data_IF_970247844424
#
_entry.id   IF_970247844424
#
_cell.length_a   1.000
_cell.length_b   1.000
_cell.length_c   1.000
_cell.angle_alpha   90.00
_cell.angle_beta   90.00
_cell.angle_gamma   90.00
#
_symmetry.space_group_name_H-M   'P 1'
#
loop_
_entity.id
_entity.type
_entity.pdbx_description
1 polymer ?
#
# COMPACT_ATOMS: atom_id res chain seq x y z
N UNK A 1 16.21 -17.98 -4.26
CA UNK A 1 17.41 -16.97 -4.96
C UNK A 1 16.42 -15.34 -4.66
N UNK A 2 16.89 -14.36 -5.04
CA UNK A 2 15.98 -13.00 -4.19
C UNK A 2 15.09 -12.51 -5.63
N UNK A 3 13.97 -12.69 -4.69
CA UNK A 3 12.56 -11.87 -5.39
C UNK A 3 13.11 -10.83 -5.26
N UNK A 4 12.84 -9.95 -6.71
CA UNK A 4 13.10 -8.77 -6.80
C UNK A 4 11.41 -7.91 -6.77
N UNK A 5 11.72 -7.68 -4.95
CA UNK A 5 10.14 -6.67 -4.58
C UNK A 5 9.99 -6.00 -5.70
N UNK A 6 8.73 -5.26 -6.14
CA UNK A 6 8.02 -4.32 -6.69
C UNK A 6 8.17 -3.02 -6.56
N UNK A 7 9.42 -2.04 -6.74
CA UNK A 7 9.59 -0.92 -6.25
C UNK A 7 8.46 -0.52 -6.03
N UNK A 8 8.29 0.50 -5.19
CA UNK A 8 7.45 1.26 -5.34
C UNK A 8 7.39 2.55 -6.00
N UNK A 9 6.34 2.95 -6.48
CA UNK A 9 6.36 3.87 -7.80
C UNK A 9 6.85 5.32 -6.99
N UNK A 10 7.44 5.61 -7.73
CA UNK A 10 8.54 7.37 -7.41
C UNK A 10 7.47 8.06 -7.57
N UNK A 11 6.99 7.93 -8.72
CA UNK A 11 6.17 8.83 -9.12
C UNK A 11 5.26 8.44 -10.09
N UNK A 12 4.33 9.62 -10.20
CA UNK A 12 2.61 9.59 -10.25
C UNK A 12 2.77 9.60 -11.82
N UNK A 13 1.43 9.27 -12.81
CA UNK A 13 1.26 9.46 -13.60
C UNK A 13 1.39 10.54 -14.37
N UNK A 14 0.97 12.21 -13.77
CA UNK A 14 1.26 13.29 -14.04
C UNK A 14 2.57 14.06 -13.44
N UNK A 15 3.54 13.85 -12.55
CA UNK A 15 4.94 13.64 -12.38
C UNK A 15 5.70 13.38 -13.50
N UNK A 16 5.60 11.96 -14.04
CA UNK A 16 6.31 11.94 -15.16
C UNK A 16 6.00 12.77 -16.55
N UNK A 17 4.64 12.92 -16.87
CA UNK A 17 4.39 14.30 -17.73
C UNK A 17 5.25 15.43 -17.26
N UNK A 18 5.39 15.88 -16.16
CA UNK A 18 5.81 17.24 -16.14
C UNK A 18 7.53 17.11 -16.66
N UNK A 19 7.54 18.44 -17.00
CA UNK A 19 8.94 19.02 -17.67
C UNK A 19 9.94 18.77 -16.17
N UNK A 20 9.40 19.27 -14.87
CA UNK A 20 10.44 18.79 -13.90
C UNK A 20 11.15 17.66 -13.83
N UNK A 21 10.55 16.45 -14.53
CA UNK A 21 11.54 15.19 -14.13
C UNK A 21 11.95 14.83 -15.75
N UNK A 22 13.31 14.95 -15.54
CA UNK A 22 14.17 14.16 -16.55
C UNK A 22 14.08 12.86 -17.55
N UNK A 23 13.92 12.90 -18.57
CA UNK A 23 13.75 11.76 -19.25
C UNK A 23 14.53 10.68 -19.10
N UNK A 24 15.81 11.43 -18.70
CA UNK A 24 17.12 10.26 -18.26
C UNK A 24 16.82 9.17 -17.16
N UNK A 25 15.79 10.00 -16.32
CA UNK A 25 16.05 9.56 -14.81
C UNK A 25 14.67 8.45 -15.02
N UNK A 26 13.75 8.38 -15.50
CA UNK A 26 12.54 7.53 -15.75
C UNK A 26 13.13 6.51 -16.75
N UNK A 27 14.04 6.68 -17.59
CA UNK A 27 14.90 5.54 -18.16
C UNK A 27 15.54 4.63 -17.12
N UNK A 28 16.39 5.29 -16.38
CA UNK A 28 17.73 5.08 -15.28
C UNK A 28 16.52 3.96 -14.57
N UNK A 29 15.60 4.21 -14.11
CA UNK A 29 14.41 3.78 -13.27
C UNK A 29 14.25 2.51 -13.71
N UNK A 30 13.29 2.67 -15.41
CA UNK A 30 13.29 1.23 -16.18
C UNK A 30 14.22 0.42 -16.03
N UNK A 31 15.67 0.89 -16.57
CA UNK A 31 16.67 -0.06 -16.66
C UNK A 31 16.88 -0.87 -15.70
N UNK A 32 17.02 -0.44 -14.38
CA UNK A 32 17.40 -0.82 -12.82
C UNK A 32 16.15 -1.88 -12.66
N UNK A 33 14.81 -1.69 -13.28
CA UNK A 33 13.82 -2.43 -12.38
C UNK A 33 13.14 -3.32 -13.23
N UNK A 34 12.62 -2.94 -14.38
CA UNK A 34 12.18 -3.95 -15.53
C UNK A 34 13.05 -5.10 -15.69
N UNK A 35 12.30 -5.96 -16.47
CA UNK A 35 12.66 -6.89 -17.29
C UNK A 35 13.37 -6.84 -18.22
N UNK A 36 14.56 -7.49 -18.92
CA UNK A 36 15.35 -7.39 -19.79
C UNK A 36 14.34 -7.30 -21.01
N UNK A 37 13.33 -8.17 -21.40
CA UNK A 37 12.59 -8.36 -22.38
C UNK A 37 11.67 -7.11 -22.61
N UNK A 38 10.99 -6.63 -21.27
CA UNK A 38 10.53 -5.83 -21.35
C UNK A 38 11.32 -4.18 -21.69
N UNK A 39 12.25 -4.17 -21.53
CA UNK A 39 13.24 -3.15 -21.95
C UNK A 39 13.90 -3.34 -23.16
N UNK A 40 13.73 -4.75 -23.74
CA UNK A 40 13.77 -4.90 -25.62
C UNK A 40 12.28 -4.41 -25.98
N UNK A 41 11.33 -4.99 -26.13
CA UNK A 41 10.63 -4.80 -26.55
C UNK A 41 9.97 -3.33 -26.24
N UNK A 42 10.05 -2.04 -25.46
CA UNK A 42 9.75 -0.74 -25.37
C UNK A 42 11.34 -0.17 -26.10
N UNK A 43 12.05 -0.88 -26.39
CA UNK A 43 13.76 -0.36 -26.92
C UNK A 43 14.81 0.73 -25.97
N UNK A 44 14.35 0.27 -24.85
CA UNK A 44 14.89 1.06 -23.43
C UNK A 44 16.75 0.33 -23.23
N UNK A 45 16.90 -0.70 -23.92
CA UNK A 45 18.03 -0.93 -23.79
C UNK A 45 19.25 -0.68 -24.54
N UNK A 46 20.38 0.15 -23.69
CA UNK A 46 21.28 0.20 -24.49
C UNK A 46 21.27 1.70 -23.19
N UNK A 47 22.48 2.44 -23.91
CA UNK A 47 22.60 3.58 -23.07
C UNK A 47 21.57 5.06 -22.90
N UNK A 48 21.36 5.27 -21.74
CA UNK A 48 20.31 6.09 -21.30
C UNK A 48 20.51 7.40 -22.25
N UNK A 49 21.59 7.69 -22.38
CA UNK A 49 22.25 9.06 -23.39
C UNK A 49 21.43 8.75 -24.33
N UNK A 50 21.64 7.47 -25.39
CA UNK A 50 21.30 7.56 -26.58
C UNK A 50 19.74 7.35 -26.33
N UNK A 51 19.00 6.22 -25.55
CA UNK A 51 17.61 6.07 -25.27
C UNK A 51 16.77 7.40 -25.15
N UNK A 52 17.69 8.57 -24.35
CA UNK A 52 16.70 9.80 -24.33
C UNK A 52 16.89 10.53 -25.61
N UNK A 53 17.32 10.39 -26.60
CA UNK A 53 17.57 11.01 -28.19
C UNK A 53 16.29 10.33 -29.04
N UNK A 54 16.08 8.94 -28.69
CA UNK A 54 14.97 7.94 -29.58
C UNK A 54 13.50 7.85 -28.86
N UNK A 55 13.72 7.87 -27.50
CA UNK A 55 12.24 7.62 -26.88
C UNK A 55 11.64 9.35 -26.30
N UNK A 56 10.27 9.05 -26.69
CA UNK A 56 9.29 10.69 -26.68
C UNK A 56 8.78 10.27 -24.67
N UNK A 57 8.50 11.70 -24.55
CA UNK A 57 8.15 11.46 -23.03
C UNK A 57 6.95 10.32 -22.51
N UNK A 58 6.26 10.63 -23.57
CA UNK A 58 4.72 9.82 -23.62
C UNK A 58 5.28 8.20 -24.00
N UNK A 59 6.23 7.71 -24.15
CA UNK A 59 6.48 6.37 -24.66
C UNK A 59 6.94 5.95 -23.63
N UNK A 60 7.46 6.94 -22.29
CA UNK A 60 8.37 6.32 -21.15
C UNK A 60 6.70 6.15 -20.11
N UNK A 61 6.55 7.27 -20.31
CA UNK A 61 5.52 7.55 -19.40
C UNK A 61 4.43 6.07 -19.08
N UNK A 62 3.89 5.39 -20.55
CA UNK A 62 3.61 4.70 -21.15
C UNK A 62 4.47 3.01 -20.80
N UNK A 63 5.32 2.83 -20.88
CA UNK A 63 6.44 1.84 -20.63
C UNK A 63 6.33 1.68 -18.72
N UNK A 64 6.43 3.20 -18.32
CA UNK A 64 6.77 2.83 -16.85
C UNK A 64 4.57 2.12 -16.25
N UNK A 65 4.05 2.95 -17.24
CA UNK A 65 2.64 2.35 -16.45
C UNK A 65 2.78 1.13 -16.97
N UNK A 66 2.44 0.57 -17.67
CA UNK A 66 2.92 -0.93 -18.13
C UNK A 66 3.32 -2.11 -17.38
N UNK A 67 4.30 -1.48 -17.25
CA UNK A 67 5.58 -2.10 -16.29
C UNK A 67 5.07 -2.27 -15.03
N UNK A 68 4.28 -1.23 -14.60
CA UNK A 68 3.70 -1.89 -12.65
C UNK A 68 2.13 -2.43 -13.08
N UNK A 69 1.88 -2.58 -14.49
CA UNK A 69 0.13 -2.78 -14.22
C UNK A 69 0.48 -4.46 -14.91
N UNK A 70 1.48 -4.55 -15.60
CA UNK A 70 1.64 -5.88 -16.20
C UNK A 70 2.69 -6.76 -14.82
N UNK A 71 3.47 -5.58 -14.10
CA UNK A 71 4.17 -6.40 -13.30
C UNK A 71 5.87 -7.13 -13.60
N UNK A 72 5.93 -6.82 -14.83
CA UNK A 72 6.95 -7.61 -15.35
C UNK A 72 8.88 -6.82 -14.76
N UNK A 73 8.96 -6.97 -14.01
CA UNK A 73 9.85 -6.53 -13.07
C UNK A 73 10.97 -7.49 -12.99
N UNK A 74 11.94 -7.17 -12.72
CA UNK A 74 13.47 -7.71 -13.19
C UNK A 74 13.82 -9.00 -12.52
N UNK A 75 13.34 -9.83 -12.63
CA UNK A 75 13.23 -11.09 -11.69
C UNK A 75 12.34 -12.26 -12.51
N UNK A 76 11.52 -11.86 -13.18
CA UNK A 76 10.26 -12.36 -13.05
C UNK A 76 10.54 -13.37 -14.69
N UNK A 77 11.48 -12.81 -15.40
CA UNK A 77 12.25 -13.96 -16.62
C UNK A 77 12.46 -14.86 -16.43
N UNK A 78 11.57 -15.87 -16.62
CA UNK A 78 11.98 -17.48 -16.92
C UNK A 78 10.59 -18.14 -17.08
N UNK A 79 9.47 -18.10 -17.02
CA UNK A 79 8.28 -18.55 -17.29
C UNK A 79 7.28 -18.03 -18.45
N UNK A 80 7.07 -17.98 -19.73
CA UNK A 80 5.90 -17.93 -20.55
C UNK A 80 6.02 -18.66 -21.70
N UNK A 81 5.18 -18.78 -22.59
CA UNK A 81 3.63 -18.61 -22.59
C UNK A 81 2.39 -19.54 -22.50
N UNK A 82 1.08 -19.23 -22.33
CA UNK A 82 0.16 -20.41 -22.55
C UNK A 82 -0.34 -20.99 -21.04
N UNK A 83 -1.37 -20.79 -20.85
CA UNK A 83 -3.18 -20.74 -21.42
C UNK A 83 -3.66 -20.13 -20.31
N UNK A 84 -5.07 -19.46 -20.64
CA UNK A 84 -6.42 -19.11 -20.38
C UNK A 84 -7.27 -20.38 -20.10
N UNK A 85 -8.34 -20.51 -19.11
CA UNK A 85 -8.66 -19.36 -17.95
C UNK A 85 -9.39 -20.28 -16.88
N UNK A 86 -8.76 -20.66 -15.82
CA UNK A 86 -9.57 -21.11 -14.43
C UNK A 86 -9.25 -20.45 -13.13
N UNK A 87 -9.96 -20.84 -12.25
CA UNK A 87 -10.05 -20.71 -10.43
C UNK A 87 -9.59 -21.96 -10.30
N UNK A 88 -8.93 -22.23 -8.76
CA UNK A 88 -8.66 -20.90 -8.00
C UNK A 88 -7.86 -21.17 -6.65
N UNK A 89 -6.98 -20.50 -6.72
CA UNK A 89 -6.07 -20.27 -5.20
C UNK A 89 -4.67 -20.07 -5.35
N UNK A 90 -4.32 -19.85 -3.87
CA UNK A 90 -3.21 -19.73 -2.95
C UNK A 90 -1.70 -19.86 -3.22
N UNK A 91 -1.31 -18.27 -2.92
CA UNK A 91 -0.41 -18.30 -1.43
C UNK A 91 0.95 -17.41 -2.65
N UNK A 92 1.96 -17.04 -1.31
CA UNK A 92 3.00 -16.61 -1.68
C UNK A 92 3.83 -15.70 -2.51
N UNK A 93 4.65 -15.06 -2.37
CA UNK A 93 4.76 -14.02 -0.79
C UNK A 93 4.88 -12.38 -1.07
N UNK A 94 5.77 -11.81 -0.81
CA UNK A 94 7.13 -11.79 -0.53
C UNK A 94 7.84 -9.84 -0.15
N UNK A 95 8.73 -10.51 0.63
CA UNK A 95 9.49 -9.29 1.36
C UNK A 95 10.44 -8.47 0.71
N UNK A 96 11.11 -7.46 1.09
CA UNK A 96 10.94 -6.76 2.74
C UNK A 96 11.67 -5.02 2.17
N UNK A 97 11.99 -4.45 3.28
CA UNK A 97 12.50 -4.03 4.44
C UNK A 97 12.19 -2.81 4.90
N UNK A 98 12.74 -2.05 6.55
CA UNK A 98 13.61 -1.91 7.41
C UNK A 98 12.27 -0.88 8.54
N UNK A 99 13.46 -0.69 9.63
CA UNK A 99 14.76 -1.00 10.28
C UNK A 99 14.32 -0.86 11.69
N UNK A 100 14.78 -1.45 12.36
CA UNK A 100 14.59 -1.65 13.85
C UNK A 100 14.99 -0.79 15.42
N UNK A 101 14.42 -0.79 16.44
CA UNK A 101 15.48 -2.25 17.33
C UNK A 101 13.38 -2.25 17.88
N UNK A 102 12.97 -3.44 18.38
CA UNK A 102 13.20 -4.29 19.35
C UNK A 102 12.33 -3.74 20.85
N UNK A 103 11.38 -4.87 21.14
CA UNK A 103 11.59 -6.24 22.08
C UNK A 103 10.90 -7.17 21.81
N UNK A 104 10.69 -8.12 22.50
CA UNK A 104 9.59 -9.07 21.76
C UNK A 104 8.26 -9.99 21.96
N UNK A 105 7.41 -10.26 21.12
CA UNK A 105 6.92 -11.87 21.41
C UNK A 105 6.40 -12.23 19.79
N UNK A 106 6.63 -13.27 20.07
CA UNK A 106 6.21 -14.71 18.74
C UNK A 106 4.73 -14.04 18.20
N UNK A 107 4.89 -15.07 16.68
CA UNK A 107 4.15 -14.89 15.94
C UNK A 107 3.82 -14.44 14.74
N UNK A 108 4.63 -15.03 13.83
CA UNK A 108 4.80 -14.92 11.96
C UNK A 108 4.90 -13.49 11.69
N UNK A 109 4.55 -14.12 10.11
CA UNK A 109 4.69 -12.32 9.15
C UNK A 109 3.46 -11.45 9.89
N UNK A 110 3.36 -10.11 9.76
CA UNK A 110 2.57 -9.12 9.98
C UNK A 110 1.55 -9.50 9.49
N UNK A 111 0.27 -9.85 9.23
CA UNK A 111 -0.73 -10.03 8.69
C UNK A 111 -1.65 -8.67 8.30
N UNK A 112 -1.16 -7.79 7.83
CA UNK A 112 -1.38 -6.32 7.20
C UNK A 112 -0.49 -5.67 6.29
N UNK A 113 -0.98 -4.54 5.72
CA UNK A 113 -0.47 -3.95 4.69
C UNK A 113 -0.95 -2.52 4.67
N UNK A 114 -0.06 -1.54 5.03
CA UNK A 114 -0.42 -0.14 4.95
C UNK A 114 0.21 0.55 4.38
N UNK A 115 -0.38 1.29 4.00
CA UNK A 115 -0.12 2.07 2.03
C UNK A 115 -0.80 3.91 2.90
N UNK A 116 0.55 4.59 2.74
CA UNK A 116 0.43 6.42 3.55
C UNK A 116 0.03 6.64 2.35
N UNK A 117 -1.34 7.28 2.25
CA UNK A 117 -1.86 8.09 1.50
C UNK A 117 -1.43 9.59 1.70
N UNK A 118 -1.51 10.32 2.93
CA UNK A 118 -0.80 11.52 3.30
C UNK A 118 0.05 11.29 4.27
N UNK A 119 1.38 11.73 4.58
CA UNK A 119 2.09 12.02 5.27
C UNK A 119 1.57 12.94 6.11
N UNK A 120 1.92 12.20 7.73
CA UNK A 120 1.47 13.37 8.76
C UNK A 120 3.18 13.91 9.06
N UNK A 121 3.17 14.09 10.56
CA UNK A 121 4.03 14.94 10.74
C UNK A 121 5.51 14.14 10.71
N UNK A 122 5.07 13.21 11.49
CA UNK A 122 6.76 12.24 10.97
C UNK A 122 7.19 12.68 12.36
N UNK A 123 6.94 13.36 13.61
CA UNK A 123 7.51 13.27 14.88
C UNK A 123 6.90 12.93 16.04
N UNK A 124 5.07 13.16 15.77
CA UNK A 124 4.64 12.66 16.84
C UNK A 124 4.25 10.88 16.43
N UNK A 125 4.48 10.07 16.67
CA UNK A 125 3.73 8.74 16.73
C UNK A 125 3.03 8.49 18.04
N UNK A 126 2.29 7.29 18.35
CA UNK A 126 1.54 7.09 19.26
C UNK A 126 1.98 5.88 20.07
N UNK A 127 2.20 5.92 21.48
CA UNK A 127 2.92 4.88 22.49
C UNK A 127 1.74 3.95 22.78
N UNK A 128 2.28 2.95 23.71
CA UNK A 128 1.41 1.73 23.93
C UNK A 128 0.60 2.01 25.48
N UNK A 129 -0.29 2.53 24.83
CA UNK A 129 -1.38 3.06 25.90
C UNK A 129 -1.66 4.68 25.62
N UNK A 130 -0.90 5.43 24.70
CA UNK A 130 -1.71 6.25 24.47
C UNK A 130 -3.03 6.20 24.14
N UNK A 131 -3.57 7.60 23.86
CA UNK A 131 -4.95 7.58 23.66
C UNK A 131 -5.10 8.43 22.16
N UNK A 132 -4.98 7.55 21.25
CA UNK A 132 -5.51 8.09 19.79
C UNK A 132 -6.47 8.73 19.60
N UNK A 133 -6.69 10.01 18.79
CA UNK A 133 -7.74 10.37 18.07
C UNK A 133 -7.36 10.15 16.73
N UNK A 134 -8.89 9.05 15.95
CA UNK A 134 -8.34 9.22 14.62
C UNK A 134 -9.95 9.41 13.91
N UNK A 135 -9.76 9.50 12.22
CA UNK A 135 -11.25 9.28 11.66
C UNK A 135 -10.79 7.96 10.94
N UNK A 136 -11.91 7.04 10.68
CA UNK A 136 -11.96 5.96 9.84
C UNK A 136 -13.03 6.02 9.08
N UNK A 137 -12.78 5.08 7.89
CA UNK A 137 -13.44 4.56 7.11
C UNK A 137 -13.56 3.03 6.75
N UNK A 138 -13.93 1.71 7.31
CA UNK A 138 -13.91 0.52 6.75
C UNK A 138 -14.82 0.27 5.69
N UNK A 139 -14.03 -0.52 4.47
CA UNK A 139 -14.78 -1.32 3.29
C UNK A 139 -14.75 -2.48 3.32
N UNK A 140 -15.07 -3.57 2.69
CA UNK A 140 -14.99 -4.73 2.16
C UNK A 140 -14.18 -4.67 1.05
N UNK A 141 -13.33 -5.60 0.53
CA UNK A 141 -12.96 -5.83 -0.39
C UNK A 141 -13.82 -5.60 -2.00
N UNK A 142 -15.31 -5.69 -1.74
CA UNK A 142 -16.43 -5.41 -2.77
C UNK A 142 -16.72 -3.90 -2.81
N UNK A 143 -15.19 -3.08 -1.72
CA UNK A 143 -16.05 -1.59 -1.80
C UNK A 143 -17.23 -0.80 -1.06
N UNK A 144 -17.81 -2.31 -0.85
CA UNK A 144 -19.02 -1.85 0.51
C UNK A 144 -18.34 -1.31 1.60
N UNK A 145 -18.79 -0.10 2.09
CA UNK A 145 -18.30 -0.04 3.88
C UNK A 145 -19.38 -0.53 4.52
N UNK A 146 -18.36 -1.32 5.44
CA UNK A 146 -19.22 -1.65 6.51
C UNK A 146 -19.54 -0.74 7.69
N UNK A 147 -18.81 0.02 8.14
CA UNK A 147 -18.38 1.03 8.87
C UNK A 147 -17.55 2.16 8.75
N UNK A 148 -18.17 3.64 9.31
CA UNK A 148 -17.02 4.60 9.10
C UNK A 148 -17.58 5.52 10.15
N UNK A 149 -16.69 6.50 10.78
CA UNK A 149 -16.86 7.61 11.90
C UNK A 149 -17.01 9.09 11.03
N UNK A 150 -16.62 8.90 9.46
CA UNK A 150 -16.08 10.30 8.54
C UNK A 150 -17.61 10.76 7.93
N UNK A 151 -17.88 11.45 9.00
CA UNK A 151 -19.27 12.30 8.53
C UNK A 151 -19.23 13.49 7.40
N UNK A 152 -19.68 12.51 5.96
CA UNK A 152 -19.53 13.71 4.98
C UNK A 152 -20.59 14.78 5.06
N UNK A 153 -21.53 15.27 6.10
CA UNK A 153 -22.26 15.86 6.40
C UNK A 153 -21.92 17.22 7.18
N UNK A 154 -21.95 18.21 5.71
CA UNK A 154 -21.24 20.14 6.30
C UNK A 154 -22.12 20.13 7.52
N UNK A 155 -23.56 19.97 8.10
CA UNK A 155 -24.46 20.68 8.70
C UNK A 155 -24.29 19.94 10.08
N UNK A 156 -23.72 18.59 10.26
CA UNK A 156 -23.28 17.44 11.47
C UNK A 156 -21.87 17.92 11.60
N UNK A 157 -21.14 18.40 11.22
CA UNK A 157 -19.34 18.71 11.34
C UNK A 157 -18.94 19.06 12.37
N UNK A 158 -19.46 20.04 13.08
CA UNK A 158 -19.88 20.47 14.74
C UNK A 158 -20.01 19.23 15.52
N UNK A 159 -20.69 18.10 15.36
CA UNK A 159 -21.31 17.06 16.38
C UNK A 159 -20.73 15.90 16.20
N UNK A 160 -19.57 15.66 14.97
CA UNK A 160 -18.71 14.69 14.64
C UNK A 160 -17.18 14.72 16.13
N UNK A 161 -17.38 13.56 16.41
CA UNK A 161 -16.00 13.63 17.08
C UNK A 161 -15.77 12.63 16.72
N UNK A 162 -13.91 12.32 16.83
CA UNK A 162 -12.71 11.74 16.15
C UNK A 162 -12.98 10.71 17.10
N UNK A 163 -12.77 9.15 16.50
CA UNK A 163 -12.80 8.03 17.24
C UNK A 163 -11.92 7.98 18.56
N UNK A 164 -11.75 8.20 19.47
CA UNK A 164 -10.93 7.95 20.53
C UNK A 164 -10.82 6.84 21.30
N UNK A 165 -9.66 6.16 21.12
CA UNK A 165 -9.54 4.77 22.48
C UNK A 165 -7.78 4.56 22.38
N UNK A 166 -7.31 3.99 23.27
CA UNK A 166 -6.21 3.37 23.79
C UNK A 166 -5.63 2.12 22.76
N UNK A 167 -4.40 2.84 22.33
CA UNK A 167 -3.45 1.80 21.04
C UNK A 167 -2.62 1.17 22.32
N UNK A 168 -2.24 0.22 21.72
CA UNK A 168 -1.11 -1.08 21.75
C UNK A 168 -1.70 -1.94 23.37
N UNK A 169 -3.41 -2.06 23.63
CA UNK A 169 -3.93 -2.52 24.37
C UNK A 169 -5.22 -3.39 24.35
N UNK A 170 -5.24 -3.13 22.86
CA UNK A 170 -6.10 -4.59 22.38
C UNK A 170 -7.37 -4.23 22.55
N UNK A 171 -7.26 -3.14 22.27
CA UNK A 171 -8.82 -2.73 22.36
C UNK A 171 -9.67 -2.73 20.92
N UNK A 172 -8.93 -2.66 20.19
CA UNK A 172 -9.01 -2.64 19.05
C UNK A 172 -8.30 -4.37 17.80
N UNK A 173 -8.72 -4.64 16.76
CA UNK A 173 -8.28 -6.12 15.74
C UNK A 173 -6.75 -5.48 15.89
N UNK A 174 -6.29 -6.78 16.10
CA UNK A 174 -4.46 -6.42 15.99
C UNK A 174 -3.38 -5.66 15.13
N UNK A 175 -4.56 -5.88 13.56
CA UNK A 175 -4.11 -5.26 12.78
C UNK A 175 -4.24 -4.11 12.78
N UNK A 176 -5.12 -3.32 13.37
CA UNK A 176 -5.54 -1.79 13.93
C UNK A 176 -3.96 -1.53 14.89
N UNK A 177 -4.09 -1.72 15.92
CA UNK A 177 -3.01 -1.97 16.84
C UNK A 177 -1.46 -1.66 16.32
N UNK A 178 -1.33 -2.23 15.51
CA UNK A 178 0.26 -2.55 14.86
C UNK A 178 0.30 -1.32 13.84
N UNK A 179 -0.54 -1.05 12.98
CA UNK A 179 -0.63 -0.57 12.19
C UNK A 179 -0.71 1.64 12.91
N UNK A 180 -1.08 1.34 13.48
CA UNK A 180 -1.59 2.47 14.25
C UNK A 180 -0.07 3.34 15.53
N UNK A 181 0.59 2.08 15.83
CA UNK A 181 1.96 2.47 16.55
C UNK A 181 2.84 3.14 15.15
N UNK A 182 2.63 2.97 14.05
CA UNK A 182 3.65 3.16 13.11
C UNK A 182 2.85 4.34 12.56
N UNK A 183 1.95 5.25 12.38
CA UNK A 183 1.12 6.12 12.05
C UNK A 183 1.66 7.61 12.64
N UNK A 184 2.18 8.70 11.90
CA UNK A 184 1.89 10.03 13.05
C UNK A 184 0.86 11.08 13.00
N UNK A 185 0.87 11.65 13.43
CA UNK A 185 -0.19 12.92 13.90
C UNK A 185 -0.44 13.71 12.26
N UNK A 186 -1.45 13.48 12.13
CA UNK A 186 -1.90 14.07 10.87
C UNK A 186 -1.43 13.06 9.94
N UNK A 187 -1.57 12.49 9.80
CA UNK A 187 -0.92 11.01 8.76
C UNK A 187 -2.63 10.42 8.17
N UNK A 188 -2.62 10.29 6.72
CA UNK A 188 -4.06 9.19 6.68
C UNK A 188 -2.88 8.31 5.56
N UNK A 189 -3.48 6.83 6.25
CA UNK A 189 -3.31 5.57 6.07
C UNK A 189 -3.87 4.91 5.63
N UNK A 190 -4.19 4.20 4.24
CA UNK A 190 -5.38 2.64 3.99
C UNK A 190 -4.03 1.51 4.52
N UNK A 191 -4.96 0.57 5.70
CA UNK A 191 -4.77 -0.45 6.07
C UNK A 191 -5.35 -1.59 5.61
N UNK A 192 -4.83 -2.19 4.91
CA UNK A 192 -5.39 -3.91 3.99
C UNK A 192 -5.19 -4.85 5.61
N UNK A 193 -6.11 -5.18 5.86
CA UNK A 193 -5.82 -6.50 7.49
C UNK A 193 -6.37 -7.52 6.83
N UNK A 194 -5.52 -8.90 6.72
CA UNK A 194 -6.32 -9.82 6.77
C UNK A 194 -7.36 -10.28 7.67
N UNK A 195 -8.42 -11.32 7.51
CA UNK A 195 -9.46 -11.92 8.28
C UNK A 195 -8.42 -11.90 9.21
N UNK A 196 -7.50 -12.80 9.82
CA UNK A 196 -6.49 -13.60 10.57
C UNK A 196 -6.30 -12.46 11.87
N UNK A 197 -6.04 -11.18 11.55
CA UNK A 197 -5.45 -10.16 12.10
C UNK A 197 -6.74 -8.93 12.35
N UNK A 198 -8.15 -9.69 12.08
CA UNK A 198 -9.36 -8.57 11.86
C UNK A 198 -10.45 -9.77 12.57
N UNK A 199 -11.84 -10.62 11.61
CA UNK A 199 -12.52 -11.07 12.48
C UNK A 199 -12.37 -12.72 12.62
N UNK A 200 -11.54 -12.78 11.55
CA UNK A 200 -11.11 -14.08 11.23
C UNK A 200 -11.79 -15.11 10.15
N UNK A 201 -11.95 -16.37 11.09
CA UNK A 201 -12.69 -17.44 9.70
C UNK A 201 -14.35 -16.86 10.50
N UNK A 202 -14.71 -16.45 10.83
CA UNK A 202 -16.02 -16.11 12.07
C UNK A 202 -16.47 -14.90 10.92
N UNK A 203 -15.63 -14.06 10.74
CA UNK A 203 -16.27 -12.63 10.22
C UNK A 203 -17.00 -12.23 11.65
N UNK A 204 -17.90 -10.92 10.94
CA UNK A 204 -18.73 -10.31 11.64
C UNK A 204 -20.03 -10.07 11.13
N UNK A 205 -21.28 -11.09 11.30
CA UNK A 205 -22.39 -10.91 10.78
C UNK A 205 -23.01 -9.42 11.16
N UNK A 206 -22.96 -8.94 12.57
CA UNK A 206 -23.41 -7.98 12.71
C UNK A 206 -22.96 -6.53 11.79
N UNK A 207 -21.85 -6.71 11.24
CA UNK A 207 -21.17 -5.49 10.64
C UNK A 207 -21.44 -6.03 9.08
N UNK A 208 -22.19 -7.24 8.70
CA UNK A 208 -22.10 -7.89 7.78
C UNK A 208 -21.09 -8.34 6.76
N UNK A 209 -20.02 -8.73 7.53
CA UNK A 209 -18.11 -8.94 7.05
C UNK A 209 -18.48 -10.96 7.05
N UNK A 210 -18.26 -11.05 6.17
CA UNK A 210 -18.11 -12.05 5.66
C UNK A 210 -17.47 -13.30 6.21
N UNK A 211 -17.18 -14.35 6.62
CA UNK A 211 -16.15 -15.67 6.79
C UNK A 211 -14.99 -14.99 5.96
N UNK A 212 -13.44 -15.10 6.68
CA UNK A 212 -12.33 -14.62 5.87
C UNK A 212 -12.68 -13.43 4.65
N UNK A 213 -13.48 -12.41 5.32
CA UNK A 213 -13.18 -10.93 4.43
C UNK A 213 -11.66 -10.42 4.71
N UNK A 214 -11.03 -10.09 3.71
CA UNK A 214 -10.10 -8.69 3.60
C UNK A 214 -10.99 -7.90 4.31
N UNK A 215 -10.15 -6.62 5.17
CA UNK A 215 -11.27 -5.49 5.39
C UNK A 215 -9.77 -4.20 4.72
N UNK A 216 -10.55 -3.21 4.66
CA UNK A 216 -9.79 -2.17 3.52
C UNK A 216 -10.19 -0.87 4.53
N UNK A 217 -9.62 -0.42 5.49
CA UNK A 217 -9.84 0.28 6.56
C UNK A 217 -8.91 1.94 5.99
N UNK A 218 -9.50 3.04 5.25
CA UNK A 218 -8.85 4.03 5.57
C UNK A 218 -8.62 4.90 6.77
N UNK A 219 -7.69 5.25 7.11
CA UNK A 219 -7.81 6.06 8.72
C UNK A 219 -6.83 7.04 8.97
N UNK A 220 -7.23 8.48 9.19
CA UNK A 220 -6.51 9.55 9.59
C UNK A 220 -6.39 10.32 10.97
N UNK A 221 -5.28 9.92 11.54
CA UNK A 221 -4.77 10.45 12.79
C UNK A 221 -4.89 11.86 12.82
N UNK A 222 -5.69 12.57 13.73
CA UNK A 222 -6.23 13.76 14.37
C UNK A 222 -5.08 14.21 15.25
N UNK A 223 -4.92 13.10 16.28
CA UNK A 223 -4.40 13.99 17.89
C UNK A 223 -3.50 12.69 18.22
N UNK A 224 -3.59 13.03 19.39
CA UNK A 224 -2.57 11.36 20.42
C UNK A 224 -2.58 12.10 22.07
N UNK A 225 -2.92 11.83 23.29
CA UNK A 225 -3.25 12.33 24.25
C UNK A 225 -2.65 11.24 25.46
#
# INVERSE_FOLDING_TARGET
MAAAAAPAQPWSAEELRSEALPKKDIIKFLQQHAAQAFLAEHRLLGQVKNVAKTANKEQLIAAYTQLFHTQRFRGTEGAEPAVEPSKPGKAEETKERAAKPEEARDEGPPKYTKSVLKKGDKTNFPKKGDTVHCWYTGKLQDGTVFDTNVQTGSKKKKAAKPLSFKVGVGKVIRGWDEALLTMSKGEKAQLEIEPEWAYGKKGQPDAKIPPNAKLFFEVELVDIE
#
